data_IF_677750121822
#
_entry.id   IF_677750121822
#
_cell.length_a   1.000
_cell.length_b   1.000
_cell.length_c   1.000
_cell.angle_alpha   90.00
_cell.angle_beta   90.00
_cell.angle_gamma   90.00
#
_symmetry.space_group_name_H-M   'P 1'
#
loop_
_entity.id
_entity.type
_entity.pdbx_description
1 polymer ?
#
# COMPACT_ATOMS: atom_id res chain seq x y z
N UNK A 1 -24.73 48.85 10.13
CA UNK A 1 -25.79 48.35 11.05
C UNK A 1 -25.55 47.09 11.61
N UNK A 2 -25.67 46.19 12.57
CA UNK A 2 -25.96 44.81 13.50
C UNK A 2 -24.85 43.79 12.62
N UNK A 3 -24.26 43.35 13.33
CA UNK A 3 -24.46 43.10 15.02
C UNK A 3 -23.35 41.66 15.01
N UNK A 4 -22.31 41.20 15.57
CA UNK A 4 -22.00 40.81 17.38
C UNK A 4 -22.51 39.59 17.58
N UNK A 5 -21.98 38.48 18.09
CA UNK A 5 -22.11 37.80 19.28
C UNK A 5 -21.17 36.21 18.72
N UNK A 6 -19.95 35.91 18.70
CA UNK A 6 -19.66 35.65 20.48
C UNK A 6 -20.59 33.94 20.81
N UNK A 7 -19.31 33.43 21.25
CA UNK A 7 -19.51 31.85 22.77
C UNK A 7 -19.13 30.76 22.31
N UNK A 8 -18.07 30.56 22.10
CA UNK A 8 -17.13 30.17 23.91
C UNK A 8 -18.08 28.69 24.09
N UNK A 9 -17.16 27.65 24.13
CA UNK A 9 -17.15 26.48 24.70
C UNK A 9 -15.88 25.88 25.09
N UNK A 10 -15.07 26.25 26.23
CA UNK A 10 -14.18 25.37 26.84
C UNK A 10 -15.16 24.63 27.71
N UNK A 11 -14.36 23.29 27.78
CA UNK A 11 -14.77 22.90 29.81
C UNK A 11 -13.71 21.58 29.16
N UNK A 12 -12.23 21.49 29.92
CA UNK A 12 -11.44 20.69 30.87
C UNK A 12 -12.46 19.76 32.24
N UNK A 13 -12.23 18.80 32.14
CA UNK A 13 -11.79 18.05 32.97
C UNK A 13 -11.93 16.86 33.20
N UNK A 14 -11.07 15.85 33.26
CA UNK A 14 -10.43 15.41 34.14
C UNK A 14 -10.99 14.06 34.84
N UNK A 15 -10.67 12.20 33.92
CA UNK A 15 -10.48 11.76 35.30
C UNK A 15 -11.05 10.95 36.31
N UNK A 16 -11.75 9.63 35.89
CA UNK A 16 -11.30 8.62 36.48
C UNK A 16 -10.84 7.14 36.35
N UNK A 17 -10.07 6.66 36.92
CA UNK A 17 -9.52 5.63 37.24
C UNK A 17 -10.38 4.33 37.61
N UNK A 18 -10.38 3.55 37.41
CA UNK A 18 -10.60 1.83 37.51
C UNK A 18 -9.95 0.71 37.27
N UNK A 19 -8.78 0.58 38.52
CA UNK A 19 -8.16 -0.24 38.30
C UNK A 19 -8.87 -1.92 38.88
N UNK A 20 -8.72 -2.82 37.94
CA UNK A 20 -9.48 -4.37 38.77
C UNK A 20 -8.28 -4.64 39.61
N UNK A 21 -8.99 -5.95 40.52
CA UNK A 21 -7.88 -5.82 41.65
C UNK A 21 -7.39 -7.50 41.06
N UNK A 22 -7.41 -7.92 42.60
CA UNK A 22 -6.00 -9.32 42.98
C UNK A 22 -5.33 -10.04 42.51
N UNK A 23 -4.19 -10.18 43.11
CA UNK A 23 -2.73 -10.84 43.01
C UNK A 23 -3.15 -12.64 43.77
N UNK A 24 -2.13 -13.40 42.59
CA UNK A 24 -1.84 -14.54 43.40
C UNK A 24 -0.85 -15.32 42.18
N UNK A 25 -0.24 -15.82 42.80
CA UNK A 25 0.85 -16.40 42.98
C UNK A 25 0.64 -17.85 42.45
N UNK A 26 1.62 -17.61 40.77
CA UNK A 26 1.62 -18.99 40.34
C UNK A 26 2.85 -19.38 39.27
N UNK A 27 3.18 -20.58 38.89
CA UNK A 27 4.36 -20.64 39.07
C UNK A 27 5.88 -20.55 37.42
N UNK A 28 6.81 -20.35 37.58
CA UNK A 28 7.79 -20.69 37.09
C UNK A 28 7.59 -22.10 35.89
N UNK A 29 8.10 -21.74 34.85
CA UNK A 29 8.61 -22.96 33.51
C UNK A 29 8.63 -22.70 32.36
N UNK A 30 9.28 -23.05 31.34
CA UNK A 30 11.37 -22.70 31.73
C UNK A 30 11.26 -22.31 30.17
N UNK A 31 12.70 -22.08 29.90
CA UNK A 31 13.87 -21.38 28.95
C UNK A 31 13.39 -22.66 28.08
N UNK A 32 12.53 -21.96 26.75
CA UNK A 32 12.14 -22.33 24.99
C UNK A 32 13.27 -21.79 24.86
N UNK A 33 14.95 -22.10 24.55
CA UNK A 33 15.33 -22.17 23.16
C UNK A 33 14.92 -22.84 22.47
N UNK A 34 14.22 -21.43 21.16
CA UNK A 34 13.37 -21.91 20.27
C UNK A 34 12.89 -20.87 19.10
N UNK A 35 13.98 -21.08 18.02
CA UNK A 35 13.56 -20.79 16.50
C UNK A 35 13.64 -19.73 16.16
N UNK A 36 14.39 -18.98 15.68
CA UNK A 36 14.43 -17.52 14.56
C UNK A 36 12.91 -18.02 13.46
N UNK A 37 12.27 -16.34 13.98
CA UNK A 37 11.52 -16.24 13.24
C UNK A 37 12.03 -16.13 12.08
N UNK A 38 12.13 -16.96 10.69
CA UNK A 38 12.36 -16.85 9.09
C UNK A 38 10.97 -16.28 9.20
N UNK A 39 11.00 -15.37 9.17
CA UNK A 39 9.64 -13.92 8.63
C UNK A 39 9.13 -14.68 7.31
N UNK A 40 8.01 -15.51 7.30
CA UNK A 40 8.18 -15.27 5.97
C UNK A 40 7.35 -14.87 4.96
N UNK A 41 8.40 -14.28 3.90
CA UNK A 41 7.55 -13.70 2.60
C UNK A 41 6.29 -14.35 2.56
N UNK A 42 5.57 -13.39 2.52
CA UNK A 42 4.18 -13.45 2.27
C UNK A 42 4.18 -13.16 1.06
N UNK A 43 4.28 -14.48 -0.05
CA UNK A 43 4.09 -14.45 -1.26
C UNK A 43 2.57 -14.20 -1.75
N UNK A 44 1.93 -13.23 -1.93
CA UNK A 44 0.45 -13.65 -2.11
C UNK A 44 0.71 -14.23 -3.79
N UNK A 45 0.16 -15.36 -2.75
CA UNK A 45 -0.70 -16.00 -4.24
C UNK A 45 -1.72 -15.61 -5.13
N UNK A 46 -1.39 -14.96 -6.00
CA UNK A 46 -2.55 -14.27 -7.23
C UNK A 46 -2.59 -15.72 -7.72
N UNK A 47 -3.88 -16.03 -7.70
CA UNK A 47 -4.08 -17.25 -8.21
C UNK A 47 -4.67 -17.17 -10.03
N UNK A 48 -5.00 -15.94 -10.31
CA UNK A 48 -5.19 -16.17 -11.51
C UNK A 48 -5.10 -14.21 -12.15
N UNK A 49 -3.74 -13.91 -12.51
CA UNK A 49 -3.23 -12.75 -13.58
C UNK A 49 -3.69 -12.66 -14.49
N UNK A 50 -4.28 -11.68 -14.83
CA UNK A 50 -4.69 -11.59 -16.44
C UNK A 50 -3.41 -11.74 -17.44
N UNK A 51 -1.97 -11.06 -16.63
CA UNK A 51 -0.65 -11.20 -17.75
C UNK A 51 0.11 -11.63 -16.95
N UNK A 52 -0.14 -13.60 -16.77
CA UNK A 52 1.19 -14.22 -15.87
C UNK A 52 2.27 -14.00 -16.52
N UNK A 53 2.82 -13.94 -17.69
CA UNK A 53 4.54 -13.05 -17.95
C UNK A 53 4.81 -12.26 -17.07
N UNK A 54 4.21 -11.12 -16.88
CA UNK A 54 4.46 -9.92 -16.06
C UNK A 54 4.51 -10.03 -14.48
N UNK A 55 4.09 -11.29 -13.95
CA UNK A 55 3.81 -11.69 -12.60
C UNK A 55 5.36 -11.28 -11.86
N UNK A 56 6.17 -11.46 -12.61
CA UNK A 56 7.63 -11.01 -11.56
C UNK A 56 8.24 -9.06 -11.59
N UNK A 57 8.22 -9.12 -10.60
CA UNK A 57 8.55 -8.17 -10.56
C UNK A 57 9.45 -7.18 -12.25
N UNK A 58 11.10 -8.00 -11.90
CA UNK A 58 12.21 -7.34 -12.88
C UNK A 58 11.09 -8.01 -13.89
N UNK A 59 10.71 -8.62 -14.41
CA UNK A 59 10.23 -8.54 -16.26
C UNK A 59 9.26 -7.05 -16.15
N UNK A 60 8.50 -6.46 -15.09
CA UNK A 60 7.84 -5.43 -15.34
C UNK A 60 8.85 -4.24 -15.44
N UNK A 61 10.06 -4.27 -14.80
CA UNK A 61 10.96 -3.24 -14.58
C UNK A 61 11.38 -3.56 -16.11
N UNK A 62 11.95 -4.23 -16.40
CA UNK A 62 12.23 -4.64 -18.14
C UNK A 62 11.33 -4.06 -19.13
N UNK A 63 10.34 -4.02 -19.03
CA UNK A 63 9.26 -3.66 -20.11
C UNK A 63 9.82 -2.29 -19.90
N UNK A 64 10.47 -1.22 -19.24
CA UNK A 64 10.22 -0.12 -19.40
C UNK A 64 11.51 0.57 -20.07
N UNK A 65 11.85 0.06 -20.99
CA UNK A 65 13.09 0.48 -21.96
C UNK A 65 13.09 2.16 -22.64
N UNK A 66 11.88 1.96 -23.13
CA UNK A 66 11.71 3.15 -23.44
C UNK A 66 10.82 4.54 -23.10
N UNK A 67 10.45 4.09 -21.44
CA UNK A 67 9.51 5.06 -20.65
C UNK A 67 10.44 6.43 -20.84
N UNK A 68 9.37 7.63 -20.91
CA UNK A 68 9.64 9.07 -21.03
C UNK A 68 10.41 9.19 -19.99
N UNK A 69 11.85 9.85 -20.18
CA UNK A 69 12.25 10.37 -18.81
C UNK A 69 11.72 11.98 -17.99
N UNK A 70 11.03 12.65 -19.06
CA UNK A 70 10.18 13.83 -18.08
C UNK A 70 9.75 13.40 -17.15
N UNK A 71 8.98 11.91 -17.42
CA UNK A 71 7.93 11.56 -16.07
C UNK A 71 8.71 10.92 -14.70
N UNK A 72 8.41 11.40 -13.38
CA UNK A 72 8.62 11.01 -12.38
C UNK A 72 8.57 9.69 -11.76
N UNK A 73 7.49 9.00 -12.46
CA UNK A 73 6.83 7.15 -12.12
C UNK A 73 8.15 6.72 -12.90
N UNK A 74 9.48 6.27 -11.46
CA UNK A 74 9.85 5.15 -12.53
C UNK A 74 9.67 3.74 -12.13
N UNK A 75 10.37 2.88 -13.07
CA UNK A 75 10.07 2.10 -13.60
C UNK A 75 9.75 1.43 -12.63
N UNK A 76 10.75 1.27 -11.61
CA UNK A 76 10.66 0.69 -10.17
C UNK A 76 9.32 1.24 -9.14
N UNK A 77 8.87 1.99 -9.25
CA UNK A 77 7.64 2.36 -8.72
C UNK A 77 6.35 1.77 -9.53
N UNK A 78 6.39 1.72 -10.74
CA UNK A 78 5.74 1.37 -11.61
C UNK A 78 5.30 -0.33 -11.76
N UNK A 79 6.78 -1.07 -11.72
CA UNK A 79 6.46 -2.52 -11.39
C UNK A 79 5.82 -2.65 -9.97
N UNK A 80 6.22 -1.91 -8.52
CA UNK A 80 5.51 -1.99 -7.34
C UNK A 80 4.26 -2.29 -7.34
N UNK A 81 3.83 -1.04 -7.79
CA UNK A 81 1.96 -0.81 -8.36
C UNK A 81 1.58 -1.93 -9.20
N UNK A 82 2.26 -2.78 -9.86
CA UNK A 82 2.26 -3.83 -10.83
C UNK A 82 1.68 -3.50 -12.11
N UNK A 83 2.24 -2.16 -12.28
CA UNK A 83 2.35 -1.51 -13.59
C UNK A 83 3.08 -2.27 -14.57
N UNK A 84 3.03 -2.89 -15.82
CA UNK A 84 3.94 -2.98 -17.13
C UNK A 84 3.97 -2.01 -17.95
N UNK A 85 5.47 -1.59 -19.07
CA UNK A 85 5.03 -0.50 -19.74
C UNK A 85 4.00 -1.25 -21.28
N UNK A 86 3.74 -0.66 -22.14
CA UNK A 86 3.13 -1.07 -23.33
C UNK A 86 4.14 -1.05 -24.40
N UNK A 87 4.84 -0.27 -24.30
CA UNK A 87 6.10 0.39 -25.35
C UNK A 87 5.74 1.49 -25.96
N UNK A 88 4.28 2.19 -25.85
CA UNK A 88 3.92 3.11 -26.47
C UNK A 88 3.75 4.46 -25.96
N UNK A 89 3.88 5.92 -25.87
CA UNK A 89 3.92 6.50 -24.93
C UNK A 89 4.07 6.47 -23.46
N UNK A 90 3.22 6.82 -22.61
CA UNK A 90 3.31 6.43 -21.19
C UNK A 90 1.94 5.62 -20.69
N UNK A 91 1.58 4.44 -21.71
CA UNK A 91 0.34 3.54 -21.70
C UNK A 91 0.99 2.72 -20.95
N UNK A 92 0.73 2.21 -19.38
CA UNK A 92 1.22 1.04 -18.81
C UNK A 92 -0.13 0.16 -18.63
N UNK A 93 0.25 -1.10 -17.79
CA UNK A 93 -1.24 -1.80 -17.31
C UNK A 93 -0.93 -3.07 -16.17
N UNK A 94 -2.03 -3.25 -15.27
CA UNK A 94 -1.45 -3.59 -14.70
C UNK A 94 -1.69 -5.50 -14.99
N UNK A 95 -0.45 -6.30 -14.10
CA UNK A 95 -0.45 -7.68 -14.52
C UNK A 95 -1.36 -8.40 -14.03
N UNK A 96 -1.73 -7.99 -12.46
CA UNK A 96 -3.21 -8.90 -11.96
C UNK A 96 -4.30 -8.63 -12.45
N UNK A 97 -5.24 -7.08 -12.73
CA UNK A 97 -6.45 -6.33 -13.04
C UNK A 97 -6.47 -6.48 -13.95
N UNK A 98 -5.42 -6.51 -14.87
CA UNK A 98 -5.52 -5.54 -16.19
C UNK A 98 -6.11 -4.74 -16.55
N UNK A 99 -6.19 -3.82 -15.90
CA UNK A 99 -6.44 -2.09 -15.57
C UNK A 99 -5.24 -1.45 -16.29
N UNK A 100 -5.82 -0.49 -17.38
CA UNK A 100 -4.87 0.44 -18.01
C UNK A 100 -4.95 1.59 -17.87
N UNK A 101 -3.42 2.47 -17.63
CA UNK A 101 -3.81 4.29 -17.35
C UNK A 101 -2.39 4.90 -18.47
N UNK A 102 -2.84 5.69 -18.47
CA UNK A 102 -2.01 6.76 -19.73
C UNK A 102 -2.04 8.14 -18.91
N UNK A 103 -1.42 8.90 -19.78
CA UNK A 103 -1.65 10.82 -19.61
C UNK A 103 -1.13 10.90 -18.06
N UNK A 104 0.07 10.11 -17.59
CA UNK A 104 0.75 10.46 -16.30
C UNK A 104 1.50 11.94 -15.95
N UNK A 105 0.62 12.25 -14.92
CA UNK A 105 1.25 13.63 -14.52
C UNK A 105 2.43 13.85 -13.70
N UNK A 106 3.72 14.49 -13.54
CA UNK A 106 4.67 14.68 -12.47
C UNK A 106 4.35 14.13 -11.18
N UNK A 107 3.07 14.23 -10.86
CA UNK A 107 2.34 13.86 -9.12
C UNK A 107 1.55 12.85 -9.09
N UNK A 108 1.58 12.36 -9.59
CA UNK A 108 0.78 10.60 -10.09
C UNK A 108 1.95 9.63 -8.97
N UNK A 109 0.82 9.13 -8.00
CA UNK A 109 1.68 7.86 -7.30
C UNK A 109 1.31 6.85 -8.10
N UNK A 110 1.61 6.09 -8.27
CA UNK A 110 1.51 4.59 -9.52
C UNK A 110 0.47 3.96 -8.43
N UNK A 111 1.19 3.65 -7.17
CA UNK A 111 -0.27 2.95 -6.62
C UNK A 111 -1.54 3.34 -6.24
N UNK A 112 -1.23 5.09 -5.57
CA UNK A 112 -2.67 5.36 -5.07
C UNK A 112 -3.57 5.39 -6.54
N UNK A 113 -2.84 6.03 -7.79
CA UNK A 113 -3.52 5.55 -9.09
C UNK A 113 -4.49 4.08 -9.42
N UNK A 114 -3.18 3.19 -9.07
CA UNK A 114 -4.32 1.95 -9.06
C UNK A 114 -5.62 1.33 -7.93
N UNK A 115 -4.99 1.79 -6.94
CA UNK A 115 -6.22 1.87 -5.98
C UNK A 115 -7.37 2.53 -6.11
N UNK A 116 -7.64 3.62 -6.56
CA UNK A 116 -8.26 4.80 -7.32
C UNK A 116 -8.87 4.46 -8.33
N UNK A 117 -8.51 4.16 -9.04
CA UNK A 117 -9.01 3.39 -10.31
C UNK A 117 -9.60 2.13 -10.54
N UNK A 118 -8.89 1.14 -10.20
CA UNK A 118 -8.87 -0.03 -10.12
C UNK A 118 -9.36 -0.90 -8.68
N UNK A 119 -9.86 -0.51 -7.75
CA UNK A 119 -10.35 -0.80 -6.12
C UNK A 119 -10.56 -2.07 -6.14
N UNK A 120 -10.76 -3.06 -6.78
CA UNK A 120 -10.77 -4.58 -7.25
C UNK A 120 -9.66 -5.10 -7.59
N UNK A 121 -8.60 -4.83 -7.80
CA UNK A 121 -7.28 -5.16 -7.55
C UNK A 121 -7.13 -6.20 -6.68
N UNK A 122 -6.49 -7.30 -6.88
CA UNK A 122 -6.08 -8.42 -5.90
C UNK A 122 -4.91 -8.35 -5.52
N UNK A 123 -3.82 -7.49 -6.36
CA UNK A 123 -2.87 -7.04 -5.93
C UNK A 123 -2.18 -5.89 -5.12
N UNK A 124 -3.10 -4.92 -4.86
CA UNK A 124 -3.49 -3.81 -4.05
C UNK A 124 -4.22 -3.03 -3.39
#
# INVERSE_FOLDING_TARGET
>A
MTGTNNLTNDRQSTGQVVTNGTSSLGPTQPSRSGRGRTESVTSVVIENPKYPDYQERDVRISSFQRWPEYLTQTPSLMAEAGFFFLGEADCTRCFCCGGGLKNWEPCDDPIFEHTRWFPRCEYV
#
